data_IF_527811423655
#
_entry.id   IF_527811423655
#
_cell.length_a   1.000
_cell.length_b   1.000
_cell.length_c   1.000
_cell.angle_alpha   90.00
_cell.angle_beta   90.00
_cell.angle_gamma   90.00
#
_symmetry.space_group_name_H-M   'P 1'
#
loop_
_entity.id
_entity.type
_entity.pdbx_description
1 polymer ?
#
# COMPACT_ATOMS: atom_id res chain seq x y z
N UNK A 1 4.30 33.19 47.11
CA UNK A 1 3.84 32.20 45.82
C UNK A 1 4.46 31.10 44.76
N UNK A 2 3.89 30.47 45.38
CA UNK A 2 4.07 28.86 44.28
C UNK A 2 3.80 29.17 42.96
N UNK A 3 4.75 28.78 41.69
CA UNK A 3 4.22 28.68 40.85
C UNK A 3 3.65 27.74 40.05
N UNK A 4 3.15 27.72 39.10
CA UNK A 4 1.85 26.87 38.38
C UNK A 4 1.99 25.62 38.13
N UNK A 5 0.93 24.30 38.15
CA UNK A 5 1.75 23.13 37.53
C UNK A 5 1.75 23.40 36.54
N UNK A 6 3.06 22.81 35.98
CA UNK A 6 3.54 22.48 34.88
C UNK A 6 2.53 21.05 34.42
N UNK A 7 1.56 21.68 33.07
CA UNK A 7 1.35 21.05 32.10
C UNK A 7 1.84 19.69 31.90
N UNK A 8 1.45 18.62 32.16
CA UNK A 8 1.88 16.89 31.67
C UNK A 8 2.07 17.00 30.57
N UNK A 9 3.71 16.94 30.43
CA UNK A 9 4.56 16.66 29.41
C UNK A 9 3.74 15.13 28.67
N UNK A 10 2.96 15.47 27.49
CA UNK A 10 2.86 13.70 26.99
C UNK A 10 4.03 13.24 26.81
N UNK A 11 4.79 12.59 27.61
CA UNK A 11 5.74 11.49 27.10
C UNK A 11 5.13 10.93 26.11
N UNK A 12 6.64 11.21 24.64
CA UNK A 12 6.08 10.24 24.09
C UNK A 12 5.96 8.79 24.50
N UNK A 13 5.32 8.06 24.64
CA UNK A 13 4.83 6.21 25.19
C UNK A 13 5.88 5.74 23.87
N UNK A 14 7.25 5.41 24.70
CA UNK A 14 7.94 4.62 24.19
C UNK A 14 7.32 3.07 24.00
N UNK A 15 6.15 2.95 24.04
CA UNK A 15 5.38 1.30 23.74
C UNK A 15 6.53 1.09 22.58
N UNK A 16 6.31 -0.62 22.07
CA UNK A 16 7.70 -0.58 21.35
C UNK A 16 7.78 0.00 19.72
N UNK A 17 8.21 1.26 19.95
CA UNK A 17 8.26 1.53 18.67
C UNK A 17 8.71 0.34 17.54
N UNK A 18 7.65 0.57 16.59
CA UNK A 18 7.20 -0.69 15.63
C UNK A 18 8.11 0.48 15.01
N UNK A 19 9.63 -0.25 14.60
CA UNK A 19 10.48 0.79 13.54
C UNK A 19 9.53 1.43 12.48
N UNK A 20 9.71 2.62 12.58
CA UNK A 20 8.38 3.15 11.43
C UNK A 20 8.70 2.49 10.17
N UNK A 21 7.62 1.93 9.52
CA UNK A 21 8.28 0.69 9.29
C UNK A 21 8.49 1.74 7.70
N UNK A 22 10.00 1.71 6.83
CA UNK A 22 10.29 2.33 5.74
C UNK A 22 9.74 2.04 5.15
N UNK A 23 9.59 2.90 4.06
CA UNK A 23 8.60 2.68 2.72
C UNK A 23 8.52 1.19 1.91
N UNK A 24 10.31 0.79 1.80
CA UNK A 24 10.52 -0.33 1.95
C UNK A 24 10.17 -1.89 2.58
N UNK A 25 10.01 -1.31 3.38
CA UNK A 25 9.69 -2.92 4.21
C UNK A 25 7.71 -2.81 3.99
N UNK A 26 7.20 -1.74 4.06
CA UNK A 26 6.16 -1.75 3.70
C UNK A 26 5.61 -2.19 2.36
N UNK A 27 6.42 -1.91 1.19
CA UNK A 27 6.24 -2.47 0.25
C UNK A 27 6.61 -4.14 0.27
N UNK A 28 7.85 -4.33 0.58
CA UNK A 28 8.06 -5.99 0.99
C UNK A 28 6.70 -6.50 2.39
N UNK A 29 6.16 -6.02 3.20
CA UNK A 29 5.08 -6.51 3.39
C UNK A 29 4.01 -6.61 2.88
N UNK A 30 3.71 -5.77 1.66
CA UNK A 30 2.76 -5.95 0.70
C UNK A 30 2.61 -6.74 -0.39
N UNK A 31 3.79 -6.94 -0.77
CA UNK A 31 4.45 -8.12 -1.44
C UNK A 31 3.93 -9.48 -0.88
N UNK A 32 4.57 -9.78 0.17
CA UNK A 32 4.23 -10.61 1.10
C UNK A 32 2.54 -11.14 1.46
N UNK A 33 1.81 -10.10 1.79
CA UNK A 33 0.45 -9.93 1.96
C UNK A 33 -0.44 -10.75 0.64
N UNK A 34 0.03 -9.85 -0.41
CA UNK A 34 -0.02 -10.90 -1.95
C UNK A 34 0.30 -12.01 -1.55
N UNK A 35 0.96 -12.98 -1.59
CA UNK A 35 1.37 -14.05 -2.12
C UNK A 35 1.27 -14.77 -0.49
N UNK A 36 0.28 -14.13 0.47
CA UNK A 36 -0.10 -15.02 1.88
C UNK A 36 -1.47 -14.97 0.98
N UNK A 37 -2.28 -14.66 -0.10
CA UNK A 37 -3.52 -14.47 -0.35
C UNK A 37 -4.50 -13.27 0.45
N UNK A 38 -3.65 -12.24 0.54
CA UNK A 38 -4.24 -11.18 1.50
C UNK A 38 -4.35 -9.58 0.93
N UNK A 39 -4.96 -9.88 -0.62
CA UNK A 39 -5.07 -8.52 -1.56
C UNK A 39 -5.60 -7.26 -1.01
N UNK A 40 -6.22 -7.43 0.21
CA UNK A 40 -6.76 -6.10 1.10
C UNK A 40 -5.75 -5.38 1.62
N UNK A 41 -4.75 -6.65 2.33
CA UNK A 41 -3.63 -5.74 3.77
C UNK A 41 -3.07 -5.62 2.79
N UNK A 42 -2.46 -6.00 1.09
CA UNK A 42 -1.66 -5.74 0.18
C UNK A 42 -1.60 -4.24 0.09
N UNK A 43 -2.80 -3.73 -0.35
CA UNK A 43 -3.50 -2.94 -0.78
C UNK A 43 -3.09 -1.81 0.19
N UNK A 44 -3.78 -1.84 1.43
CA UNK A 44 -3.72 -0.88 2.41
C UNK A 44 -1.61 -0.93 2.53
N UNK A 45 -0.78 -1.80 2.68
CA UNK A 45 0.65 -1.78 2.95
C UNK A 45 1.30 -0.71 1.87
N UNK A 46 1.06 -0.94 0.51
CA UNK A 46 0.96 -0.54 -0.49
C UNK A 46 0.89 0.65 -1.07
N UNK A 47 -0.49 1.41 0.20
CA UNK A 47 -0.94 2.36 0.16
C UNK A 47 -0.17 3.28 0.55
N UNK A 48 0.25 3.23 2.03
CA UNK A 48 1.00 3.61 3.47
C UNK A 48 1.92 3.91 2.54
N UNK A 49 2.88 3.30 1.99
CA UNK A 49 4.42 2.68 1.50
C UNK A 49 4.43 4.03 0.74
N UNK A 50 2.85 4.23 -0.68
CA UNK A 50 3.16 5.17 -1.69
C UNK A 50 3.32 6.45 -1.12
N UNK A 51 2.84 6.28 0.14
CA UNK A 51 2.18 7.67 0.89
C UNK A 51 3.19 8.69 1.41
N UNK A 52 4.13 7.65 2.31
CA UNK A 52 5.88 8.11 2.63
C UNK A 52 6.68 8.24 1.43
N UNK A 53 6.31 7.56 -0.01
CA UNK A 53 7.39 7.91 -0.86
C UNK A 53 6.82 7.31 -2.06
N UNK A 54 6.82 7.72 -3.19
CA UNK A 54 5.92 7.93 -4.34
C UNK A 54 6.41 7.19 -5.21
N UNK A 55 6.77 5.59 -4.72
CA UNK A 55 7.08 4.96 -5.22
C UNK A 55 6.44 3.56 -6.60
N UNK A 56 6.96 4.01 -7.90
CA UNK A 56 6.18 3.39 -9.03
C UNK A 56 5.93 1.78 -8.39
N UNK A 57 7.08 1.15 -7.49
CA UNK A 57 6.39 -0.28 -7.25
C UNK A 57 5.41 -0.36 -6.46
N UNK A 58 4.85 0.36 -5.32
CA UNK A 58 4.09 0.43 -4.70
C UNK A 58 2.51 0.46 -5.26
N UNK A 59 2.66 1.67 -6.69
CA UNK A 59 1.81 1.47 -7.35
C UNK A 59 1.42 0.02 -8.19
N UNK A 60 2.93 -0.76 -8.79
CA UNK A 60 2.43 -2.00 -9.35
C UNK A 60 1.71 -2.90 -8.65
N UNK A 61 2.19 -3.14 -7.10
CA UNK A 61 1.70 -3.93 -6.22
C UNK A 61 -0.06 -3.72 -5.95
N UNK A 62 -0.12 -2.43 -5.74
CA UNK A 62 -1.67 -1.44 -5.85
C UNK A 62 -2.38 -2.00 -6.62
N UNK A 63 -2.29 -2.12 -7.70
CA UNK A 63 -2.51 -2.34 -9.01
C UNK A 63 -3.04 -4.39 -9.03
N UNK A 64 -1.79 -5.27 -8.80
CA UNK A 64 -1.52 -6.71 -8.87
C UNK A 64 -2.76 -7.11 -7.64
N UNK A 65 -2.59 -6.33 -6.35
CA UNK A 65 -3.69 -6.48 -5.36
C UNK A 65 -5.19 -6.15 -5.40
N UNK A 66 -5.52 -5.16 -6.59
CA UNK A 66 -6.84 -5.05 -6.96
C UNK A 66 -7.00 -6.53 -7.59
N UNK A 67 -6.17 -6.41 -8.72
CA UNK A 67 -6.70 -7.48 -9.31
C UNK A 67 -7.06 -9.14 -8.79
N UNK A 68 -6.37 -9.46 -7.88
CA UNK A 68 -6.63 -10.17 -6.67
C UNK A 68 -7.86 -10.18 -5.62
N UNK A 69 -8.56 -9.00 -5.65
CA UNK A 69 -9.40 -8.73 -4.90
C UNK A 69 -10.67 -8.32 -5.99
N UNK A 70 -10.45 -8.92 -7.61
CA UNK A 70 -11.60 -8.78 -8.32
C UNK A 70 -12.18 -7.28 -8.46
N UNK A 71 -11.07 -5.91 -8.17
CA UNK A 71 -11.51 -4.87 -8.21
C UNK A 71 -11.04 -3.63 -9.12
N UNK A 72 -11.98 -3.70 -10.30
CA UNK A 72 -11.53 -3.43 -11.39
C UNK A 72 -11.36 -1.90 -11.04
N UNK A 73 -11.87 -1.33 -10.97
CA UNK A 73 -11.74 0.47 -10.27
C UNK A 73 -10.71 0.65 -10.19
N UNK A 74 -10.19 -0.04 -8.55
CA UNK A 74 -9.07 0.14 -7.83
C UNK A 74 -7.86 -0.30 -8.58
N UNK A 75 -7.84 -1.48 -10.04
CA UNK A 75 -6.76 -2.08 -10.57
C UNK A 75 -6.58 -0.67 -11.63
N UNK A 76 -7.55 -0.01 -12.60
CA UNK A 76 -7.99 0.72 -12.91
C UNK A 76 -6.89 1.96 -12.76
N UNK A 77 -7.74 2.35 -11.07
CA UNK A 77 -6.73 3.48 -10.56
C UNK A 77 -5.42 3.61 -10.41
N UNK A 78 -5.06 2.36 -10.01
CA UNK A 78 -3.15 2.23 -9.71
C UNK A 78 -2.79 2.55 -11.26
N UNK A 79 -3.18 1.64 -12.50
CA UNK A 79 -2.30 1.62 -13.78
C UNK A 79 -2.42 3.08 -14.41
N UNK A 80 -3.63 3.62 -13.88
CA UNK A 80 -3.81 5.59 -14.55
C UNK A 80 -2.53 5.66 -13.89
N UNK A 81 -1.67 5.96 -12.64
CA UNK A 81 -0.48 6.41 -12.61
C UNK A 81 1.13 5.49 -12.97
N UNK A 82 0.79 4.63 -13.46
CA UNK A 82 1.97 3.16 -14.62
C UNK A 82 2.24 4.43 -15.66
N UNK A 83 2.88 3.60 -16.41
CA UNK A 83 3.79 3.54 -17.91
C UNK A 83 2.76 2.85 -18.85
N UNK A 84 2.23 2.98 -19.38
CA UNK A 84 1.60 1.75 -20.69
C UNK A 84 2.07 0.29 -20.48
N UNK A 85 2.97 0.06 -20.60
CA UNK A 85 4.23 -1.12 -20.73
C UNK A 85 3.69 -1.28 -19.21
N UNK A 86 3.67 -1.29 -18.08
CA UNK A 86 3.05 -1.35 -16.89
C UNK A 86 1.68 -1.45 -16.71
N UNK A 87 1.02 -0.88 -16.97
CA UNK A 87 -0.48 -1.08 -17.01
C UNK A 87 -0.82 -2.18 -17.98
N UNK A 88 -0.11 -2.33 -19.13
CA UNK A 88 -0.53 -3.47 -19.81
C UNK A 88 -0.63 -4.71 -19.01
N UNK A 89 1.01 -4.83 -18.28
CA UNK A 89 1.35 -6.47 -17.88
C UNK A 89 0.04 -6.40 -16.36
N UNK A 90 -0.42 -5.41 -15.68
CA UNK A 90 -1.12 -5.86 -15.04
C UNK A 90 -2.68 -6.05 -15.40
N UNK A 91 -2.83 -5.44 -16.44
CA UNK A 91 -4.01 -5.48 -17.26
C UNK A 91 -3.64 -7.40 -17.41
N UNK A 92 -2.46 -7.60 -17.78
CA UNK A 92 -2.48 -9.30 -18.44
C UNK A 92 -2.85 -9.98 -17.07
N UNK A 93 -2.25 -9.48 -16.42
CA UNK A 93 -1.95 -10.72 -14.99
C UNK A 93 -3.82 -11.02 -14.69
N UNK A 94 -4.31 -9.56 -14.09
CA UNK A 94 -5.68 -9.24 -13.70
C UNK A 94 -6.73 -9.88 -14.82
N UNK A 95 -6.40 -10.63 -16.25
CA UNK A 95 -7.45 -11.50 -17.10
C UNK A 95 -6.91 -12.47 -16.77
N UNK A 96 -6.06 -13.03 -16.77
CA UNK A 96 -5.37 -14.35 -16.44
C UNK A 96 -6.19 -14.72 -14.97
N UNK A 97 -6.43 -14.09 -14.11
CA UNK A 97 -7.17 -13.93 -13.14
C UNK A 97 -8.79 -13.79 -13.27
N UNK A 98 -9.41 -13.69 -14.76
CA UNK A 98 -10.74 -13.26 -14.35
C UNK A 98 -11.04 -12.14 -14.17
N UNK A 99 -10.21 -10.74 -13.68
CA UNK A 99 -10.29 -9.72 -13.72
C UNK A 99 -10.62 -9.11 -14.95
N UNK A 100 -11.79 -8.81 -15.35
CA UNK A 100 -11.61 -7.60 -16.47
C UNK A 100 -11.76 -6.01 -15.86
N UNK A 101 -10.15 -5.80 -15.94
CA UNK A 101 -10.04 -4.12 -16.29
C UNK A 101 -10.59 -3.59 -17.91
N UNK A 102 -12.41 -3.59 -17.89
CA UNK A 102 -12.77 -3.02 -18.70
C UNK A 102 -12.15 -2.14 -19.68
N UNK A 103 -12.20 -2.07 -21.15
CA UNK A 103 -11.39 -0.93 -22.16
C UNK A 103 -12.07 0.26 -21.71
#
# INVERSE_FOLDING_TARGET
MPPPPGKRAKTPDAGPSQPAQSAAELRAAAQAALSAGQPQRAYDLAKRSRQQERARSALQLMGRAACRMNDAAKAKAAISGLSFLEARAIRKDCRSRGVRLGL
#
